data_IF_765994142008
#
_entry.id   IF_765994142008
#
_cell.length_a   1.000
_cell.length_b   1.000
_cell.length_c   1.000
_cell.angle_alpha   90.00
_cell.angle_beta   90.00
_cell.angle_gamma   90.00
#
_symmetry.space_group_name_H-M   'P 1'
#
loop_
_entity.id
_entity.type
_entity.pdbx_description
1 polymer ?
#
# COMPACT_ATOMS: atom_id res chain seq x y z
N UNK A 1 2.02 -24.78 -0.06
CA UNK A 1 2.90 -23.79 -0.17
C UNK A 1 2.95 -22.63 -0.72
N UNK A 2 2.58 -21.23 -0.08
CA UNK A 2 2.13 -20.20 -1.38
C UNK A 2 4.19 -19.63 -1.83
N UNK A 3 4.09 -19.77 -3.19
CA UNK A 3 5.06 -19.52 -3.52
C UNK A 3 5.33 -17.87 -3.98
N UNK A 4 6.39 -17.15 -2.93
CA UNK A 4 6.08 -15.58 -3.30
C UNK A 4 6.75 -15.61 -4.59
N UNK A 5 7.33 -16.40 -5.21
CA UNK A 5 8.22 -15.90 -6.87
C UNK A 5 7.41 -16.35 -7.82
N UNK A 6 6.54 -17.13 -7.49
CA UNK A 6 4.93 -17.32 -8.58
C UNK A 6 3.69 -16.29 -8.39
N UNK A 7 3.70 -15.83 -6.47
CA UNK A 7 2.82 -14.74 -6.38
C UNK A 7 3.17 -13.92 -6.96
N UNK A 8 4.38 -13.01 -7.19
CA UNK A 8 5.22 -12.27 -7.56
C UNK A 8 4.35 -11.92 -8.98
N UNK A 9 5.21 -13.07 -9.60
CA UNK A 9 5.08 -12.70 -11.24
C UNK A 9 3.55 -12.67 -11.79
N UNK A 10 2.39 -13.08 -10.92
CA UNK A 10 1.30 -13.02 -11.14
C UNK A 10 1.09 -11.62 -11.26
N UNK A 11 1.38 -10.71 -10.12
CA UNK A 11 0.67 -9.44 -9.38
C UNK A 11 1.75 -8.46 -9.58
N UNK A 12 2.73 -8.90 -10.64
CA UNK A 12 3.72 -7.54 -11.07
C UNK A 12 3.04 -6.07 -11.99
N UNK A 13 2.35 -6.53 -12.86
CA UNK A 13 1.89 -6.08 -13.91
C UNK A 13 0.28 -4.91 -13.48
N UNK A 14 -0.19 -5.59 -12.18
CA UNK A 14 -1.50 -4.59 -11.57
C UNK A 14 -0.98 -4.28 -10.10
N UNK A 15 -0.12 -4.42 -10.11
CA UNK A 15 0.93 -4.13 -8.45
C UNK A 15 1.33 -2.84 -8.45
N UNK A 16 1.84 -2.00 -7.47
CA UNK A 16 2.87 -0.98 -6.92
C UNK A 16 4.20 -1.81 -6.68
N UNK A 17 5.31 -1.63 -6.75
CA UNK A 17 6.15 -2.23 -6.11
C UNK A 17 6.91 -1.39 -5.56
N UNK A 18 6.95 -1.71 -4.31
CA UNK A 18 7.66 -1.04 -2.74
C UNK A 18 8.72 -1.54 -2.69
N UNK A 19 9.34 -1.13 -3.47
CA UNK A 19 11.12 -1.25 -3.01
C UNK A 19 11.72 -0.48 -1.65
N UNK A 20 12.34 -0.92 -1.02
CA UNK A 20 12.85 -0.89 0.59
C UNK A 20 12.01 -0.72 1.37
N UNK A 21 12.65 -0.96 3.02
CA UNK A 21 11.74 -1.47 4.34
C UNK A 21 10.66 0.10 4.74
N UNK A 22 11.06 1.34 3.92
CA UNK A 22 10.75 2.45 4.34
C UNK A 22 9.15 2.34 3.22
N UNK A 23 9.28 1.49 2.25
CA UNK A 23 7.94 2.01 1.40
C UNK A 23 7.23 1.08 2.05
N UNK A 24 7.25 -0.19 2.56
CA UNK A 24 6.53 -1.35 3.08
C UNK A 24 5.94 -0.78 4.03
N UNK A 25 6.47 -0.14 5.25
CA UNK A 25 6.56 -0.14 6.08
C UNK A 25 5.45 0.94 6.33
N UNK A 26 4.99 2.01 6.03
CA UNK A 26 4.14 2.72 5.12
C UNK A 26 3.25 1.91 4.86
N UNK A 27 3.72 1.26 3.75
CA UNK A 27 1.94 0.63 3.08
C UNK A 27 1.71 -0.48 4.37
N UNK A 28 2.12 -0.96 5.48
CA UNK A 28 1.49 -1.47 6.10
C UNK A 28 1.10 -0.61 7.59
N UNK A 29 1.56 0.17 7.45
CA UNK A 29 0.66 1.25 8.51
C UNK A 29 -0.70 2.29 7.82
N UNK A 30 -0.70 2.09 6.56
CA UNK A 30 -1.54 2.43 5.86
C UNK A 30 -2.49 1.73 5.57
N UNK A 31 -2.75 0.48 6.02
CA UNK A 31 -3.41 -0.54 5.62
C UNK A 31 -3.76 -1.31 3.84
N UNK A 32 -2.08 -0.69 3.45
CA UNK A 32 -2.30 -1.07 1.78
C UNK A 32 -2.09 -2.68 1.52
N UNK A 33 -3.29 -3.27 0.59
CA UNK A 33 -3.20 -4.78 0.21
C UNK A 33 -1.83 -4.94 -0.02
N UNK A 34 -0.71 -5.44 1.12
CA UNK A 34 0.23 -6.33 0.00
C UNK A 34 -0.13 -7.41 0.01
N UNK A 35 -0.11 -8.09 -0.82
CA UNK A 35 -0.30 -10.07 -0.95
C UNK A 35 0.79 -10.11 -1.13
N UNK A 36 1.94 -9.67 -1.20
CA UNK A 36 3.91 -10.77 -1.53
C UNK A 36 4.80 -9.76 -0.77
N UNK A 37 5.45 -9.75 -0.10
CA UNK A 37 7.28 -8.86 0.62
C UNK A 37 7.69 -10.64 0.67
N UNK A 38 9.41 -9.81 -0.74
CA UNK A 38 10.29 -10.58 0.13
C UNK A 38 11.28 -10.09 0.30
N UNK A 39 12.40 -10.64 1.22
CA UNK A 39 13.56 -9.87 1.93
C UNK A 39 14.43 -11.07 1.64
N UNK A 40 16.15 -10.53 1.93
CA UNK A 40 17.29 -11.64 1.45
C UNK A 40 17.63 -12.11 3.05
N UNK A 41 16.52 -11.40 3.90
CA UNK A 41 17.46 -11.42 5.26
C UNK A 41 16.09 -11.04 6.06
N UNK A 42 15.08 -12.15 6.64
CA UNK A 42 14.26 -11.75 7.55
C UNK A 42 14.18 -11.31 8.23
N UNK A 43 15.51 -11.85 9.35
CA UNK A 43 15.83 -11.35 10.49
C UNK A 43 16.20 -9.89 10.77
N UNK A 44 17.33 -9.66 10.09
CA UNK A 44 17.05 -8.21 9.96
C UNK A 44 16.38 -6.92 9.22
N UNK A 45 15.71 -7.56 8.60
CA UNK A 45 14.29 -6.84 8.29
C UNK A 45 13.45 -6.78 9.33
N UNK A 46 13.40 -7.76 10.00
CA UNK A 46 12.47 -7.67 11.44
C UNK A 46 13.10 -6.68 12.57
N UNK A 47 14.65 -6.92 12.68
CA UNK A 47 15.37 -5.45 13.49
C UNK A 47 14.94 -4.43 13.11
N UNK A 48 14.99 -3.97 11.67
CA UNK A 48 15.17 -3.01 11.61
C UNK A 48 13.68 -2.11 11.85
N UNK A 49 12.06 -3.45 11.84
CA UNK A 49 11.05 -3.42 12.51
C UNK A 49 10.47 -3.03 13.66
N UNK A 50 11.59 -3.33 14.89
CA UNK A 50 11.71 -3.34 16.25
C UNK A 50 12.09 -1.86 16.23
N UNK A 51 13.43 -1.59 15.48
CA UNK A 51 13.99 -0.42 15.81
C UNK A 51 13.06 1.32 15.41
N UNK A 52 12.54 1.02 14.07
CA UNK A 52 12.25 2.19 13.67
C UNK A 52 10.03 2.05 13.51
N UNK A 53 10.11 0.68 13.78
CA UNK A 53 8.78 0.82 13.36
C UNK A 53 7.99 -0.89 14.62
N UNK A 54 7.74 -0.75 15.79
CA UNK A 54 7.22 -2.12 16.50
C UNK A 54 5.76 -2.00 16.10
N UNK A 55 5.61 -1.16 15.68
CA UNK A 55 3.45 -1.39 15.76
C UNK A 55 3.69 -2.56 15.07
N UNK A 56 4.57 -2.70 13.30
CA UNK A 56 4.33 -3.10 12.16
C UNK A 56 5.02 -4.03 12.18
N UNK A 57 5.76 -4.45 13.28
CA UNK A 57 6.42 -5.88 13.05
C UNK A 57 6.20 -7.18 13.24
N UNK A 58 4.66 -7.35 13.76
CA UNK A 58 4.06 -8.45 13.72
C UNK A 58 3.33 -8.82 12.07
N UNK A 59 2.96 -8.20 11.68
CA UNK A 59 2.20 -7.85 10.60
C UNK A 59 3.17 -8.35 9.49
N UNK A 60 4.24 -7.80 9.60
CA UNK A 60 5.71 -7.79 8.72
C UNK A 60 6.10 -9.24 9.09
N UNK A 61 6.40 -9.31 10.54
CA UNK A 61 6.80 -11.02 10.54
C UNK A 61 6.20 -12.39 9.68
N UNK A 62 4.70 -12.00 9.60
CA UNK A 62 3.77 -12.60 8.95
C UNK A 62 3.68 -12.36 7.28
N UNK A 63 3.89 -11.10 6.98
CA UNK A 63 4.53 -10.88 5.68
C UNK A 63 5.36 -11.29 4.79
N UNK A 64 6.47 -11.09 5.59
CA UNK A 64 8.20 -11.20 4.97
C UNK A 64 8.38 -12.87 4.60
N UNK A 65 8.54 -13.20 2.94
CA UNK A 65 9.17 -14.08 2.60
C UNK A 65 10.66 -13.97 2.60
N UNK A 66 11.62 -14.84 2.99
CA UNK A 66 13.14 -15.08 2.51
C UNK A 66 13.06 -15.49 1.51
N UNK A 67 13.88 -15.09 0.38
CA UNK A 67 14.28 -15.84 -0.57
C UNK A 67 15.71 -15.55 -1.17
N UNK A 68 16.63 -15.93 -1.77
CA UNK A 68 18.16 -16.07 -2.08
C UNK A 68 18.36 -14.60 -3.14
N UNK A 69 19.19 -14.10 -2.63
CA UNK A 69 19.93 -12.63 -3.36
C UNK A 69 19.92 -13.16 -4.56
N UNK A 70 20.06 -13.57 -5.33
CA UNK A 70 19.63 -13.87 -6.79
C UNK A 70 18.60 -13.87 -7.25
N UNK A 71 17.37 -14.27 -7.01
CA UNK A 71 15.93 -14.36 -6.49
C UNK A 71 15.13 -12.26 -6.87
N UNK A 72 15.90 -12.00 -5.85
CA UNK A 72 15.45 -10.62 -5.19
C UNK A 72 16.27 -9.54 -6.99
N UNK A 73 16.68 -9.74 -7.08
CA UNK A 73 18.01 -9.72 -7.85
C UNK A 73 16.90 -9.73 -9.45
N UNK A 74 16.62 -10.59 -9.77
CA UNK A 74 15.82 -11.05 -10.54
C UNK A 74 14.39 -10.25 -10.87
N UNK A 75 13.49 -10.03 -9.64
CA UNK A 75 12.63 -9.62 -9.39
C UNK A 75 12.77 -8.11 -9.50
N UNK A 76 13.83 -7.53 -8.98
CA UNK A 76 13.94 -6.23 -8.74
C UNK A 76 15.05 -5.74 -9.62
N UNK A 77 15.35 -4.96 -10.47
CA UNK A 77 16.51 -4.68 -10.96
C UNK A 77 17.79 -4.02 -10.38
N UNK A 78 17.52 -3.53 -9.59
CA UNK A 78 18.21 -2.63 -8.75
C UNK A 78 17.50 -2.52 -7.17
N UNK A 79 17.48 -3.12 -6.80
CA UNK A 79 17.10 -3.23 -5.20
C UNK A 79 17.64 -2.31 -4.18
N UNK A 80 17.12 -1.58 -3.19
CA UNK A 80 17.02 -1.21 -2.10
C UNK A 80 17.93 -1.69 -1.28
N UNK A 81 19.17 -1.17 -0.72
CA UNK A 81 20.31 -1.40 0.28
C UNK A 81 19.61 -1.94 1.49
N UNK A 82 17.81 -2.48 1.73
CA UNK A 82 17.95 -2.86 2.85
C UNK A 82 17.15 -4.09 2.29
N UNK A 83 17.52 -4.70 1.25
CA UNK A 83 16.92 -6.00 0.29
C UNK A 83 15.76 -6.28 1.21
N UNK A 84 14.57 -5.83 0.85
CA UNK A 84 13.40 -5.91 1.34
C UNK A 84 12.82 -4.77 0.07
N UNK A 85 11.91 -6.21 -0.48
CA UNK A 85 10.74 -5.43 -1.53
C UNK A 85 9.33 -6.30 -2.10
N UNK A 86 8.26 -5.12 -1.69
CA UNK A 86 7.06 -6.04 -2.10
C UNK A 86 6.21 -5.63 -3.13
N UNK A 87 4.95 -6.48 -3.41
CA UNK A 87 3.89 -5.89 -4.06
C UNK A 87 2.50 -5.42 -3.53
N UNK A 88 2.41 -3.99 -3.96
CA UNK A 88 0.58 -3.42 -3.08
C UNK A 88 -0.18 -3.46 -4.25
N UNK A 89 -1.41 -4.01 -4.02
CA UNK A 89 -2.51 -3.83 -5.07
C UNK A 89 -2.86 -2.60 -5.08
N UNK A 90 -2.97 -1.73 -6.18
CA UNK A 90 -3.36 -0.65 -6.67
C UNK A 90 -5.00 -0.60 -6.44
N UNK A 91 -5.98 0.13 -5.69
CA UNK A 91 -6.75 0.53 -5.59
C UNK A 91 -7.65 1.18 -6.66
N UNK A 92 -8.80 0.39 -7.44
CA UNK A 92 -9.14 1.18 -8.32
C UNK A 92 -9.81 2.35 -8.03
N UNK A 93 -9.73 3.10 -8.78
CA UNK A 93 -10.40 4.66 -8.46
C UNK A 93 -12.51 4.52 -8.36
N UNK A 94 -13.08 3.67 -8.16
CA UNK A 94 -14.48 3.38 -7.59
C UNK A 94 -14.23 2.70 -6.64
N UNK A 95 -13.08 2.25 -6.13
CA UNK A 95 -12.78 1.32 -4.29
C UNK A 95 -12.70 2.27 -3.62
N UNK A 96 -11.80 3.21 -4.54
CA UNK A 96 -11.34 5.18 -3.45
C UNK A 96 -12.40 5.74 -3.41
N UNK A 97 -13.24 6.09 -4.32
CA UNK A 97 -14.37 6.85 -4.31
C UNK A 97 -15.73 6.15 -3.69
N UNK A 98 -16.04 5.13 -3.32
CA UNK A 98 -16.35 4.15 -2.65
C UNK A 98 -16.50 4.41 -0.75
N UNK A 99 -14.76 4.28 -0.57
CA UNK A 99 -14.13 4.15 0.68
C UNK A 99 -14.26 5.78 1.36
N UNK A 100 -14.53 6.83 0.49
CA UNK A 100 -14.47 8.21 0.74
C UNK A 100 -16.17 8.51 1.19
N UNK A 101 -16.79 7.88 -0.12
CA UNK A 101 -18.60 8.03 0.35
C UNK A 101 -18.76 7.67 1.48
N UNK A 102 -17.75 6.29 1.90
CA UNK A 102 -18.36 6.00 3.54
C UNK A 102 -17.53 6.92 4.76
N UNK A 103 -16.67 7.71 4.71
CA UNK A 103 -16.27 8.43 4.92
C UNK A 103 -17.18 9.79 6.06
N UNK A 104 -17.61 9.93 7.21
CA UNK A 104 -18.61 10.85 7.67
C UNK A 104 -18.19 12.34 7.09
N UNK A 105 -17.28 12.40 6.75
CA UNK A 105 -16.69 14.15 6.72
C UNK A 105 -16.70 14.20 4.90
N UNK A 106 -17.17 13.30 4.31
CA UNK A 106 -17.71 13.82 2.82
C UNK A 106 -19.20 14.17 2.63
N UNK A 107 -19.86 14.01 3.62
CA UNK A 107 -21.42 14.99 3.70
C UNK A 107 -21.11 15.86 3.91
N UNK A 108 -20.24 16.88 4.32
CA UNK A 108 -20.09 18.53 4.62
C UNK A 108 -20.25 19.03 3.34
N UNK A 109 -19.97 18.88 2.03
CA UNK A 109 -19.64 19.53 1.30
C UNK A 109 -20.77 19.75 -0.27
N UNK A 110 -21.81 19.08 -0.16
CA UNK A 110 -22.88 19.06 -1.26
C UNK A 110 -24.11 19.91 -0.80
N UNK A 111 -24.22 20.83 -0.29
CA UNK A 111 -25.23 21.94 0.03
C UNK A 111 -24.36 22.53 -1.26
N UNK A 112 -24.75 22.27 -2.05
CA UNK A 112 -24.59 23.43 -3.04
C UNK A 112 -26.01 24.31 -3.04
N UNK A 113 -25.92 25.32 -2.99
CA UNK A 113 -27.36 26.35 -2.36
C UNK A 113 -27.49 26.98 -3.94
N UNK A 114 -28.66 26.27 -4.45
CA UNK A 114 -29.49 26.84 -5.54
C UNK A 114 -30.55 27.47 -4.67
N UNK A 115 -30.36 29.09 -4.77
CA UNK A 115 -31.20 29.81 -3.86
C UNK A 115 -31.33 30.80 -5.19
N UNK A 116 -32.94 30.20 -5.54
CA UNK A 116 -33.75 31.11 -6.91
C UNK A 116 -33.87 32.61 -6.54
N UNK A 117 -33.13 33.50 -7.01
CA UNK A 117 -33.11 34.52 -7.29
C UNK A 117 -34.54 35.15 -7.58
N UNK A 118 -35.43 34.83 -6.58
CA UNK A 118 -36.78 36.07 -7.12
C UNK A 118 -36.63 37.52 -7.57
N UNK A 119 -36.58 37.99 -8.48
CA UNK A 119 -36.44 39.46 -9.02
C UNK A 119 -38.37 39.90 -8.73
N UNK A 120 -38.34 41.07 -8.05
CA UNK A 120 -39.64 41.40 -7.36
C UNK A 120 -39.91 42.97 -8.91
N UNK A 121 -40.73 42.91 -9.18
CA UNK A 121 -40.88 44.09 -10.05
C UNK A 121 -41.31 45.32 -9.50
N UNK A 122 -40.66 46.54 -9.21
CA UNK A 122 -40.79 47.78 -9.23
C UNK A 122 -42.00 47.99 -9.86
N UNK A 123 -43.05 48.87 -9.09
CA UNK A 123 -43.98 49.94 -9.60
C UNK A 123 -42.98 51.57 -9.31
#
# INVERSE_FOLDING_TARGET
MNDPVRAWHRLADGSVLLDGFHALKHAVRFQARVPVAVTTDRRAALALADELAPDVRETLDALLAEVPEETLKALVPRPHPTAVAALAVRPSRAANLEALARTPAARRSSSSTTRAILATPGR
#
